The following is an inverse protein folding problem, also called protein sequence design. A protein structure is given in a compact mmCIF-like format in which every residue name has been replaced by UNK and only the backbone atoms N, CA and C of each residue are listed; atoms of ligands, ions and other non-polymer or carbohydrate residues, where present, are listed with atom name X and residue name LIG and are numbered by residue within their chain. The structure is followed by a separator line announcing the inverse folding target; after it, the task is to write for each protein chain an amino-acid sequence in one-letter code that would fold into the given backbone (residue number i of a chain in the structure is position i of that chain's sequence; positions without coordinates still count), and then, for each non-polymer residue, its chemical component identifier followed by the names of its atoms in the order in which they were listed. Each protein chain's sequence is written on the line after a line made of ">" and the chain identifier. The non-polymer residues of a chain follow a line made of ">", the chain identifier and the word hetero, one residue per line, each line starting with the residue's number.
data_IF_911887423101
#
_entry.id   IF_911887423101
#
_cell.length_a   1.000
_cell.length_b   1.000
_cell.length_c   1.000
_cell.angle_alpha   90.00
_cell.angle_beta   90.00
_cell.angle_gamma   90.00
#
_symmetry.space_group_name_H-M   'P 1'
#
loop_
_entity.id
_entity.type
_entity.pdbx_description
1 polymer ?
#
# COMPACT_ATOMS: atom_id res chain seq x y z
N UNK A 1 13.32 46.80 -19.06
CA UNK A 1 14.01 45.72 -18.38
C UNK A 1 13.35 44.03 -18.56
N UNK A 2 14.69 43.91 -19.02
CA UNK A 2 15.13 42.31 -18.71
C UNK A 2 15.01 41.14 -17.68
N UNK A 3 14.18 40.93 -17.67
CA UNK A 3 13.67 39.70 -16.67
C UNK A 3 14.91 38.65 -16.91
N UNK A 4 16.04 38.43 -16.36
CA UNK A 4 16.74 37.35 -15.99
C UNK A 4 15.42 36.07 -15.25
N UNK A 5 15.02 35.39 -16.33
CA UNK A 5 14.51 34.05 -15.33
C UNK A 5 15.75 33.41 -14.87
N UNK A 6 16.01 33.01 -13.34
CA UNK A 6 16.61 32.31 -12.64
C UNK A 6 16.58 31.39 -13.11
N UNK A 7 17.50 30.53 -13.87
CA UNK A 7 17.54 29.34 -14.19
C UNK A 7 17.55 28.70 -12.71
N UNK A 8 16.63 27.75 -12.28
CA UNK A 8 16.77 26.64 -10.90
C UNK A 8 17.81 25.71 -11.10
N UNK A 9 19.09 25.70 -11.45
CA UNK A 9 20.08 24.83 -11.92
C UNK A 9 19.61 23.74 -10.29
N UNK A 10 18.60 22.21 -10.31
CA UNK A 10 19.31 21.30 -8.87
C UNK A 10 20.36 20.51 -9.72
N UNK A 11 21.32 20.33 -8.71
CA UNK A 11 22.16 19.34 -8.53
C UNK A 11 22.23 18.58 -7.70
N UNK A 12 22.52 17.17 -7.43
CA UNK A 12 22.39 16.38 -5.88
C UNK A 12 23.26 14.96 -6.50
N UNK A 13 23.66 14.21 -5.62
CA UNK A 13 24.12 12.94 -5.23
C UNK A 13 23.51 11.98 -4.82
N UNK A 14 23.26 11.03 -4.73
CA UNK A 14 22.16 9.77 -3.94
C UNK A 14 22.63 8.49 -4.63
N UNK A 15 22.93 7.93 -3.56
CA UNK A 15 23.21 6.32 -3.47
C UNK A 15 22.16 5.70 -4.06
N UNK A 16 22.40 4.85 -5.37
CA UNK A 16 21.56 3.98 -5.91
C UNK A 16 20.45 3.07 -5.23
N UNK A 17 20.70 2.46 -3.93
CA UNK A 17 19.51 1.78 -3.24
C UNK A 17 19.04 2.70 -2.49
N UNK A 18 19.08 3.73 -2.07
CA UNK A 18 18.12 4.61 -1.83
C UNK A 18 16.94 5.21 -2.44
N UNK A 19 17.73 5.58 -3.69
CA UNK A 19 17.11 6.13 -4.86
C UNK A 19 16.01 5.11 -5.22
N UNK A 20 16.47 3.87 -5.60
CA UNK A 20 15.54 3.00 -5.71
C UNK A 20 14.12 1.97 -5.22
N UNK A 21 14.75 1.64 -3.97
CA UNK A 21 13.73 1.86 -2.83
C UNK A 21 12.57 2.96 -2.95
N UNK A 22 13.24 4.26 -2.81
CA UNK A 22 12.01 5.18 -2.64
C UNK A 22 11.17 5.65 -3.85
N UNK A 23 11.95 5.37 -5.40
CA UNK A 23 11.19 5.12 -6.25
C UNK A 23 10.17 3.90 -6.56
N UNK A 24 11.03 2.71 -6.16
CA UNK A 24 9.85 1.49 -5.66
C UNK A 24 8.73 2.08 -4.99
N UNK A 25 8.71 2.30 -4.31
CA UNK A 25 7.34 2.47 -2.87
C UNK A 25 6.22 3.37 -4.07
N UNK A 26 6.86 4.60 -4.95
CA UNK A 26 5.79 5.02 -5.39
C UNK A 26 5.37 4.30 -6.53
N UNK A 27 5.85 3.67 -7.19
CA UNK A 27 5.10 2.57 -8.19
C UNK A 27 3.90 1.87 -8.00
N UNK A 28 3.62 2.03 -6.31
CA UNK A 28 2.71 1.70 -6.04
C UNK A 28 1.11 2.79 -5.83
N UNK A 29 1.00 3.70 -5.98
CA UNK A 29 0.35 4.86 -5.59
C UNK A 29 0.22 5.46 -7.16
N UNK A 30 1.25 5.86 -8.00
CA UNK A 30 1.08 6.56 -9.36
C UNK A 30 -0.01 5.39 -10.41
N UNK A 31 -0.79 5.74 -11.24
CA UNK A 31 -1.77 5.61 -11.98
C UNK A 31 -0.68 5.42 -13.85
N UNK A 32 -0.66 4.48 -13.95
CA UNK A 32 0.22 3.79 -15.35
C UNK A 32 -0.76 4.98 -16.52
N UNK A 33 -1.71 5.25 -16.36
CA UNK A 33 -2.71 5.55 -17.23
C UNK A 33 -3.56 6.48 -16.79
N UNK A 34 -3.12 7.66 -16.42
CA UNK A 34 -3.92 8.78 -16.20
C UNK A 34 -4.51 9.71 -17.26
N UNK A 35 -5.35 10.46 -17.51
CA UNK A 35 -5.79 11.52 -18.09
C UNK A 35 -4.49 12.72 -17.92
N UNK A 36 -4.34 13.36 -16.40
CA UNK A 36 -3.66 13.70 -16.23
C UNK A 36 -2.23 13.46 -16.47
N UNK A 37 -1.41 14.12 -17.19
CA UNK A 37 -0.08 13.62 -17.07
C UNK A 37 1.14 13.50 -16.02
N UNK A 38 0.73 15.08 -15.55
CA UNK A 38 1.25 15.14 -14.10
C UNK A 38 1.09 14.31 -13.26
N UNK A 39 0.42 13.19 -13.29
CA UNK A 39 0.14 12.22 -11.80
C UNK A 39 0.68 10.81 -12.08
N UNK A 40 1.69 10.79 -13.06
CA UNK A 40 2.36 9.68 -14.00
C UNK A 40 3.78 10.27 -13.31
N UNK A 41 4.37 11.27 -12.94
CA UNK A 41 5.49 11.57 -12.79
C UNK A 41 5.47 11.56 -11.02
N UNK A 42 6.95 11.58 -10.46
CA UNK A 42 7.37 11.51 -8.97
C UNK A 42 7.70 12.99 -8.75
N UNK A 43 7.95 13.98 -7.80
CA UNK A 43 8.18 15.29 -7.79
C UNK A 43 9.03 14.73 -6.97
N UNK A 44 10.45 15.82 -7.20
CA UNK A 44 11.72 15.42 -6.86
C UNK A 44 12.33 16.77 -6.23
N UNK A 45 12.18 16.96 -4.98
CA UNK A 45 12.78 17.73 -4.21
C UNK A 45 14.28 17.79 -3.55
N UNK A 46 15.19 18.31 -4.05
CA UNK A 46 17.01 18.18 -3.59
C UNK A 46 16.89 19.52 -2.29
N UNK A 47 16.32 19.69 -0.97
CA UNK A 47 16.72 20.51 -0.49
C UNK A 47 17.08 20.44 1.09
N UNK A 48 17.68 21.52 2.16
CA UNK A 48 18.45 20.85 3.01
C UNK A 48 19.50 19.77 3.22
N UNK A 49 20.42 18.93 2.19
CA UNK A 49 20.60 17.81 2.94
C UNK A 49 19.90 16.94 2.85
N UNK A 50 18.73 16.98 1.79
CA UNK A 50 17.79 15.45 1.74
C UNK A 50 17.18 15.90 0.75
N UNK A 51 16.74 14.77 0.06
CA UNK A 51 15.64 14.60 -1.14
C UNK A 51 14.30 14.01 -0.74
N UNK A 52 13.39 14.67 -1.07
CA UNK A 52 12.05 14.43 -0.62
C UNK A 52 11.59 13.93 -2.53
N UNK A 53 11.09 12.64 -2.26
CA UNK A 53 10.31 12.20 -3.33
C UNK A 53 8.52 12.00 -3.25
N UNK A 54 7.62 12.88 -3.59
CA UNK A 54 6.29 12.83 -3.67
C UNK A 54 5.70 12.20 -4.87
N UNK A 55 4.95 10.98 -5.05
CA UNK A 55 4.20 10.75 -5.86
C UNK A 55 2.50 10.51 -5.61
N UNK A 56 1.76 10.69 -5.98
CA UNK A 56 0.37 10.81 -5.96
C UNK A 56 -0.90 10.62 -6.90
N UNK A 57 -1.76 10.09 -6.43
CA UNK A 57 -2.98 9.63 -7.81
C UNK A 57 -4.22 10.85 -7.67
N UNK A 58 -4.27 11.36 -6.31
CA UNK A 58 -5.37 12.70 -5.82
C UNK A 58 -6.00 11.63 -4.75
N UNK A 59 -6.30 10.60 -4.52
CA UNK A 59 -6.68 9.86 -3.69
C UNK A 59 -5.84 9.07 -2.65
N UNK A 60 -4.35 9.16 -3.12
CA UNK A 60 -3.21 8.73 -2.06
C UNK A 60 -1.91 9.43 -2.15
N UNK A 61 -1.42 9.53 -1.40
CA UNK A 61 0.01 10.88 -1.32
C UNK A 61 0.89 9.83 -0.81
N UNK A 62 1.98 9.81 -1.13
CA UNK A 62 2.90 9.20 -0.72
C UNK A 62 4.38 10.37 -0.84
N UNK A 63 4.90 10.31 0.10
CA UNK A 63 6.24 11.29 0.54
C UNK A 63 7.15 10.73 1.18
N UNK A 64 8.46 10.34 0.88
CA UNK A 64 10.01 9.83 1.38
C UNK A 64 10.93 10.67 1.19
N UNK A 65 11.52 10.57 2.18
CA UNK A 65 12.89 11.56 2.20
C UNK A 65 14.17 10.74 2.68
N UNK A 66 14.82 10.80 1.55
CA UNK A 66 16.37 10.27 1.98
C UNK A 66 17.08 11.23 2.35
N UNK A 67 17.67 11.51 3.64
CA UNK A 67 18.34 11.90 4.39
C UNK A 67 20.34 11.93 4.00
N UNK A 68 20.70 13.26 4.59
CA UNK A 68 22.23 13.31 4.12
C UNK A 68 22.76 12.60 3.00
N UNK A 69 21.90 13.46 2.21
CA UNK A 69 22.52 13.06 1.04
C UNK A 69 23.35 14.65 0.55
N UNK A 70 24.19 14.08 -0.43
CA UNK A 70 24.83 15.46 -1.06
C UNK A 70 23.95 16.64 -1.75
N UNK A 71 24.16 17.52 -1.72
CA UNK A 71 23.25 18.85 -2.51
C UNK A 71 24.34 19.35 -2.63
N UNK A 72 24.49 19.40 -4.26
CA UNK A 72 25.25 20.85 -4.54
C UNK A 72 24.61 22.46 -5.02
N UNK A 73 23.46 21.73 -5.27
CA UNK A 73 22.11 23.41 -5.70
C UNK A 73 20.70 22.48 -5.67
N UNK A 74 20.20 23.35 -4.68
CA UNK A 74 18.55 22.92 -3.83
C UNK A 74 17.58 23.35 -5.50
N UNK A 75 16.73 22.69 -5.49
CA UNK A 75 15.46 22.33 -6.77
C UNK A 75 14.31 21.87 -6.25
N UNK A 76 13.75 21.88 -7.33
CA UNK A 76 12.30 20.71 -7.81
C UNK A 76 12.57 20.62 -9.25
N UNK A 77 12.28 19.26 -9.52
CA UNK A 77 11.39 19.02 -10.50
C UNK A 77 10.42 18.24 -10.82
N UNK A 78 9.97 18.10 -11.73
CA UNK A 78 9.22 16.46 -11.88
C UNK A 78 9.88 15.99 -13.24
N UNK A 79 9.31 14.49 -13.11
CA UNK A 79 9.97 13.30 -14.24
C UNK A 79 8.98 12.02 -14.10
N UNK A 80 8.90 10.80 -15.55
CA UNK A 80 7.93 10.11 -15.52
C UNK A 80 8.60 9.10 -14.17
N UNK A 81 7.90 9.14 -13.37
CA UNK A 81 8.25 7.97 -12.28
C UNK A 81 8.48 6.14 -12.54
N UNK A 82 7.68 5.67 -13.85
CA UNK A 82 8.26 4.60 -14.36
C UNK A 82 9.25 4.35 -14.89
N UNK A 83 9.81 5.49 -15.82
CA UNK A 83 11.00 4.99 -16.85
C UNK A 83 12.30 5.80 -15.62
N UNK A 84 12.15 6.64 -14.61
CA UNK A 84 13.51 7.22 -13.74
C UNK A 84 13.17 5.54 -12.91
N UNK A 85 12.44 4.93 -12.12
CA UNK A 85 12.59 3.80 -11.53
C UNK A 85 13.57 2.75 -12.35
N UNK A 86 13.05 2.40 -13.66
CA UNK A 86 13.07 1.27 -14.44
C UNK A 86 14.77 1.59 -15.25
N UNK A 87 15.47 2.77 -14.98
CA UNK A 87 16.55 3.45 -15.10
C UNK A 87 17.44 2.64 -13.73
N UNK A 88 16.92 3.51 -12.69
CA UNK A 88 17.83 3.48 -11.36
C UNK A 88 17.94 1.87 -11.02
N UNK A 89 16.89 0.77 -10.97
CA UNK A 89 16.91 -0.30 -10.68
C UNK A 89 18.16 -0.86 -11.73
N UNK A 90 18.46 -0.34 -12.75
CA UNK A 90 19.49 -1.35 -13.21
C UNK A 90 20.87 -0.69 -13.18
N UNK A 91 21.26 0.56 -12.21
CA UNK A 91 22.56 -0.09 -12.30
C UNK A 91 22.82 -0.21 -11.18
N UNK A 92 24.19 -0.67 -11.20
CA UNK A 92 24.94 -1.40 -10.48
C UNK A 92 24.30 -0.90 -8.48
N UNK A 93 24.00 -1.69 -7.87
CA UNK A 93 24.01 -1.52 -6.63
C UNK A 93 25.55 -1.17 -5.50
N UNK A 94 25.15 -0.03 -4.74
CA UNK A 94 26.35 0.50 -4.02
C UNK A 94 26.60 1.84 -5.02
N UNK A 95 26.56 2.37 -5.98
CA UNK A 95 27.17 3.35 -6.82
C UNK A 95 26.00 4.72 -6.64
N UNK A 96 26.89 5.43 -6.27
CA UNK A 96 26.45 7.17 -6.49
C UNK A 96 25.73 7.50 -7.63
N UNK A 97 24.65 7.94 -7.48
CA UNK A 97 23.92 8.74 -8.88
C UNK A 97 23.74 9.81 -8.61
N UNK A 98 24.37 10.41 -9.78
CA UNK A 98 24.61 12.11 -10.00
C UNK A 98 22.94 12.64 -10.73
N UNK A 99 22.30 13.31 -10.22
CA UNK A 99 21.22 14.05 -10.87
C UNK A 99 21.24 15.46 -11.09
N UNK A 100 21.06 16.07 -12.40
CA UNK A 100 21.29 17.58 -12.38
C UNK A 100 20.13 17.93 -13.25
N UNK A 101 19.60 18.93 -13.08
CA UNK A 101 18.36 19.39 -13.86
C UNK A 101 19.01 20.67 -15.09
N UNK A 102 19.00 20.21 -16.26
CA UNK A 102 19.45 21.21 -17.47
C UNK A 102 18.32 22.32 -18.03
N UNK A 103 18.91 23.64 -18.51
CA UNK A 103 18.08 24.55 -18.50
C UNK A 103 16.89 23.79 -19.68
N UNK A 104 16.99 22.96 -20.35
CA UNK A 104 16.08 22.22 -21.66
C UNK A 104 15.11 21.90 -20.39
N UNK A 105 14.60 21.73 -18.86
CA UNK A 105 13.70 21.06 -18.05
C UNK A 105 13.86 19.85 -18.33
N UNK A 106 15.48 19.04 -18.34
CA UNK A 106 15.54 17.86 -18.66
C UNK A 106 16.27 17.15 -17.37
N UNK A 107 15.62 16.33 -16.77
CA UNK A 107 16.68 15.57 -15.34
C UNK A 107 17.56 15.07 -16.32
N UNK A 108 19.34 15.21 -16.00
CA UNK A 108 20.38 14.24 -16.18
C UNK A 108 20.39 13.62 -15.33
N UNK A 109 20.24 12.38 -15.72
CA UNK A 109 20.84 11.32 -14.91
C UNK A 109 22.21 10.53 -14.90
N UNK A 110 23.54 10.44 -14.17
CA UNK A 110 24.82 9.93 -14.11
C UNK A 110 25.34 8.59 -13.29
N UNK A 111 25.69 7.76 -13.86
CA UNK A 111 26.14 6.99 -13.12
C UNK A 111 27.35 6.35 -13.95
N UNK A 112 28.75 5.98 -13.58
CA UNK A 112 29.77 5.83 -14.17
C UNK A 112 29.91 6.63 -15.35
N UNK A 113 29.52 5.69 -16.82
CA UNK A 113 29.81 5.60 -18.17
C UNK A 113 28.27 5.65 -18.35
N UNK A 114 27.39 5.83 -17.96
CA UNK A 114 25.87 6.13 -18.24
C UNK A 114 25.28 7.20 -18.38
N UNK A 115 24.69 7.64 -18.92
CA UNK A 115 23.97 9.16 -19.13
C UNK A 115 22.65 8.94 -19.81
N UNK A 116 21.61 9.60 -19.00
CA UNK A 116 20.20 9.65 -19.75
C UNK A 116 19.49 11.04 -19.24
N UNK A 117 18.79 11.60 -20.25
CA UNK A 117 18.30 12.87 -19.77
C UNK A 117 16.64 12.44 -20.25
N UNK A 118 15.56 12.55 -19.12
CA UNK A 118 14.61 12.58 -19.33
C UNK A 118 13.82 13.86 -19.44
N UNK A 119 12.27 14.03 -19.78
CA UNK A 119 11.74 15.34 -19.71
C UNK A 119 11.09 15.44 -18.29
N UNK A 120 11.14 16.26 -17.74
CA UNK A 120 10.18 17.07 -16.84
C UNK A 120 9.22 17.71 -17.45
N UNK A 121 8.44 18.17 -16.35
CA UNK A 121 7.03 19.12 -16.12
C UNK A 121 7.10 20.51 -15.17
N UNK A 122 6.82 21.34 -15.05
CA UNK A 122 6.59 22.17 -14.03
C UNK A 122 6.12 21.16 -12.96
N UNK A 123 7.20 21.78 -11.52
CA UNK A 123 6.73 21.77 -10.10
C UNK A 123 5.46 21.87 -9.71
N UNK A 124 5.13 23.70 -10.00
CA UNK A 124 4.22 24.22 -10.12
C UNK A 124 2.18 23.28 -10.31
N UNK A 125 2.94 22.32 -11.26
CA UNK A 125 1.25 21.29 -11.77
C UNK A 125 1.72 20.26 -11.01
N UNK A 126 2.32 20.38 -9.80
CA UNK A 126 2.27 18.93 -8.99
C UNK A 126 1.03 19.56 -8.03
N UNK A 127 -0.21 18.46 -7.77
CA UNK A 127 -0.86 18.19 -6.97
C UNK A 127 -0.25 18.52 -5.69
N UNK A 128 0.18 18.93 -4.49
CA UNK A 128 0.38 18.95 -3.61
C UNK A 128 -0.90 19.14 -2.37
N UNK A 129 -1.23 18.85 -1.28
CA UNK A 129 -2.75 19.22 -0.04
C UNK A 129 -1.55 19.29 0.67
N UNK A 130 -1.93 20.54 1.51
CA UNK A 130 -1.54 21.24 2.99
C UNK A 130 -2.83 20.82 3.75
N UNK A 131 -2.29 19.53 4.51
CA UNK A 131 -3.81 19.41 5.40
C UNK A 131 -2.76 19.47 6.45
N UNK A 132 -4.05 19.96 7.84
CA UNK A 132 -3.51 19.85 9.32
C UNK A 132 -3.98 18.56 9.98
N UNK A 133 -2.79 17.78 9.71
CA UNK A 133 -3.38 16.34 11.47
C UNK A 133 -3.29 16.23 12.38
N UNK A 134 -3.36 17.46 12.68
CA UNK A 134 -3.02 17.58 14.75
C UNK A 134 -3.87 17.19 14.90
N UNK A 135 -5.19 16.59 15.20
CA UNK A 135 -5.93 15.92 15.90
C UNK A 135 -6.26 14.67 16.13
N UNK A 136 -6.28 14.23 17.11
CA UNK A 136 -6.34 12.12 17.40
C UNK A 136 -5.01 11.45 16.83
N UNK A 137 -3.88 11.59 17.73
CA UNK A 137 -2.88 11.18 17.46
C UNK A 137 -2.63 9.64 17.71
N UNK A 138 -2.42 8.92 17.22
CA UNK A 138 -1.98 7.45 18.37
C UNK A 138 -0.85 6.65 17.64
N UNK A 139 -0.08 5.36 17.73
CA UNK A 139 0.93 4.31 17.67
C UNK A 139 0.74 3.29 17.53
N UNK A 140 1.12 2.73 15.98
CA UNK A 140 1.42 0.94 16.37
C UNK A 140 2.05 0.74 16.03
N UNK A 141 2.65 -0.63 16.51
CA UNK A 141 4.04 -1.21 15.70
C UNK A 141 3.60 -1.68 14.70
N UNK A 142 4.47 -1.51 13.96
CA UNK A 142 4.31 -1.92 12.47
C UNK A 142 4.04 -3.62 12.01
N UNK A 143 4.61 -4.17 12.57
CA UNK A 143 4.19 -5.93 12.94
C UNK A 143 2.99 -5.78 13.13
N UNK A 144 2.54 -5.36 13.80
CA UNK A 144 0.77 -5.47 14.48
C UNK A 144 -0.10 -5.15 14.03
N UNK A 145 0.36 -3.58 12.73
CA UNK A 145 -0.41 -2.99 12.36
C UNK A 145 -0.64 -3.88 10.66
N UNK A 146 0.66 -4.78 10.55
CA UNK A 146 0.80 -5.29 9.20
C UNK A 146 0.02 -6.72 9.12
N UNK A 147 0.25 -7.73 10.73
CA UNK A 147 -0.23 -8.42 10.59
C UNK A 147 -2.54 -8.12 10.74
N UNK A 148 -2.55 -7.41 10.89
CA UNK A 148 -4.27 -6.59 10.94
C UNK A 148 -4.53 -6.77 9.34
N UNK A 149 -3.46 -5.71 8.46
CA UNK A 149 -3.96 -5.77 7.48
C UNK A 149 -3.85 -6.74 7.00
N UNK A 150 -3.23 -8.26 6.59
CA UNK A 150 -2.58 -9.28 6.30
C UNK A 150 -3.68 -10.08 6.16
N UNK A 151 -4.51 -10.12 7.63
CA UNK A 151 -5.74 -11.02 7.78
C UNK A 151 -7.00 -10.64 7.45
N UNK A 152 -6.49 -9.40 6.79
CA UNK A 152 -8.43 -9.02 5.86
C UNK A 152 -8.19 -8.91 4.88
N UNK A 153 -7.34 -8.74 4.21
CA UNK A 153 -6.93 -7.59 3.00
C UNK A 153 -7.73 -8.36 1.47
N UNK A 154 -7.34 -9.84 2.14
CA UNK A 154 -7.98 -11.24 0.75
C UNK A 154 -9.59 -11.03 1.03
N UNK A 155 -10.13 -10.60 1.88
CA UNK A 155 -11.60 -10.50 1.74
C UNK A 155 -12.30 -9.26 1.10
N UNK A 156 -11.71 -8.25 1.09
CA UNK A 156 -11.66 -6.95 0.30
C UNK A 156 -12.55 -7.35 -0.73
N UNK A 157 -13.87 -6.67 -1.08
CA UNK A 157 -14.40 -6.84 -2.36
C UNK A 157 -13.80 -6.38 -3.74
N UNK A 158 -13.90 -6.53 -4.39
CA UNK A 158 -13.47 -6.21 -5.92
C UNK A 158 -15.06 -5.60 -6.94
N UNK A 159 -15.83 -5.11 -5.82
CA UNK A 159 -17.16 -5.09 -6.66
C UNK A 159 -17.32 -3.36 -6.80
N UNK A 160 -17.26 -3.06 -7.27
CA UNK A 160 -17.50 -1.44 -7.30
C UNK A 160 -19.13 -0.83 -7.21
N UNK A 161 -20.24 -1.34 -7.69
CA UNK A 161 -21.49 -1.36 -6.91
C UNK A 161 -21.47 -0.91 -5.35
N UNK A 162 -20.16 -1.61 -4.75
CA UNK A 162 -20.53 -1.75 -3.35
C UNK A 162 -19.13 -1.49 -2.81
N UNK A 163 -19.14 0.18 -3.25
CA UNK A 163 -17.55 0.66 -3.12
C UNK A 163 -17.58 0.43 -1.38
N UNK A 164 -18.31 0.43 -0.51
CA UNK A 164 -17.97 0.49 1.11
C UNK A 164 -17.42 -1.16 1.37
N UNK A 165 -17.65 -1.95 0.73
CA UNK A 165 -16.88 -3.03 0.83
C UNK A 165 -15.44 -3.41 0.22
N UNK A 166 -15.55 -2.04 -0.67
CA UNK A 166 -13.49 -2.11 -1.20
C UNK A 166 -12.66 -2.08 -0.19
N UNK A 167 -12.97 -2.00 0.84
CA UNK A 167 -12.15 -1.25 2.17
C UNK A 167 -12.28 -2.28 2.76
N UNK A 168 -10.69 -1.87 3.91
CA UNK A 168 -10.80 -2.57 5.42
C UNK A 168 -11.52 -1.61 6.37
N UNK A 169 -12.51 -1.87 6.97
CA UNK A 169 -13.60 -1.56 7.97
C UNK A 169 -12.66 -1.35 9.13
N UNK A 170 -12.00 -0.04 9.61
CA UNK A 170 -11.84 -0.05 10.80
C UNK A 170 -12.52 0.85 12.20
N UNK A 171 -12.52 0.38 12.99
CA UNK A 171 -13.17 0.53 14.51
C UNK A 171 -12.97 0.16 16.17
N UNK A 172 -12.85 0.99 16.91
CA UNK A 172 -12.65 0.22 18.23
C UNK A 172 -13.72 -0.61 18.89
N UNK A 173 -12.82 -1.83 19.02
CA UNK A 173 -14.14 -2.86 19.81
C UNK A 173 -13.50 -2.43 21.43
N UNK A 174 -14.62 -2.71 22.74
CA UNK A 174 -14.33 -3.15 23.68
C UNK A 174 -14.70 -4.74 24.27
N UNK A 175 -13.78 -5.20 24.58
CA UNK A 175 -14.01 -6.99 25.40
C UNK A 175 -13.11 -7.23 27.05
N UNK A 176 -14.04 -7.46 27.60
CA UNK A 176 -13.71 -7.73 28.61
C UNK A 176 -12.63 -6.04 29.36
N UNK A 177 -13.31 -4.96 29.23
CA UNK A 177 -12.58 -4.00 29.79
C UNK A 177 -11.26 -3.86 29.07
N UNK A 178 -11.14 -3.85 27.99
CA UNK A 178 -9.92 -4.13 27.07
C UNK A 178 -10.09 -3.52 25.78
N UNK A 179 -9.33 -2.43 25.51
CA UNK A 179 -9.41 -2.03 24.04
C UNK A 179 -8.93 -2.84 23.03
N UNK A 180 -9.48 -2.65 21.94
CA UNK A 180 -8.93 -3.26 20.72
C UNK A 180 -9.11 -2.70 18.98
N UNK A 181 -8.41 -2.35 18.18
CA UNK A 181 -8.54 -2.04 17.17
C UNK A 181 -9.07 -3.10 16.37
N UNK A 182 -10.12 -2.61 15.47
CA UNK A 182 -11.12 -4.65 15.16
C UNK A 182 -10.84 -3.93 13.55
N UNK A 183 -10.33 -4.67 12.69
CA UNK A 183 -10.20 -4.70 11.14
C UNK A 183 -11.37 -5.92 10.87
N UNK A 184 -12.04 -5.05 10.11
CA UNK A 184 -12.85 -5.97 8.95
C UNK A 184 -13.23 -6.06 7.65
N UNK A 185 -13.52 -6.79 6.65
CA UNK A 185 -13.09 -6.60 5.59
C UNK A 185 -14.30 -7.92 4.88
N UNK A 186 -14.93 -8.02 4.35
CA UNK A 186 -16.20 -8.81 3.31
C UNK A 186 -16.33 -8.75 1.86
N UNK A 187 -16.59 -9.70 1.72
CA UNK A 187 -17.18 -9.84 -0.68
C UNK A 187 -18.45 -10.21 -0.66
N UNK A 188 -19.18 -10.13 0.64
CA UNK A 188 -20.58 -10.45 0.69
C UNK A 188 -20.59 -12.46 0.76
N UNK A 189 -19.19 -13.22 0.23
CA UNK A 189 -19.06 -14.33 0.13
C UNK A 189 -18.35 -14.65 1.76
N UNK A 190 -17.34 -13.98 1.87
CA UNK A 190 -16.43 -14.40 3.04
C UNK A 190 -16.30 -12.81 4.26
N UNK A 191 -15.73 -13.47 5.18
CA UNK A 191 -15.62 -12.26 5.73
C UNK A 191 -14.30 -12.55 6.86
N UNK A 192 -13.78 -11.38 7.23
CA UNK A 192 -12.84 -11.28 7.75
C UNK A 192 -12.48 -10.34 8.96
N UNK A 193 -12.37 -11.06 10.19
CA UNK A 193 -12.33 -10.10 11.41
C UNK A 193 -10.93 -10.41 12.15
N UNK A 194 -10.25 -9.11 12.44
CA UNK A 194 -9.09 -9.53 12.75
C UNK A 194 -8.79 -8.17 14.19
N UNK A 195 -8.64 -8.42 15.12
CA UNK A 195 -8.02 -7.25 16.03
C UNK A 195 -6.67 -7.54 17.03
N UNK A 196 -6.05 -5.93 17.22
CA UNK A 196 -5.23 -5.80 18.30
C UNK A 196 -5.47 -5.65 19.39
N UNK A 197 -4.82 -5.84 20.60
CA UNK A 197 -5.16 -4.87 21.49
C UNK A 197 -4.22 -3.71 21.72
N UNK A 198 -5.07 -2.47 22.21
CA UNK A 198 -4.91 -1.17 22.58
C UNK A 198 -4.41 -1.45 24.11
N UNK A 199 -2.91 -0.66 24.10
CA UNK A 199 -2.12 -0.58 25.52
C UNK A 199 -3.56 0.66 26.55
N UNK A 200 -4.09 2.09 25.52
CA UNK A 200 -4.95 3.00 26.44
C UNK A 200 -6.44 2.53 24.91
N UNK A 201 -7.22 3.40 25.53
CA UNK A 201 -8.59 3.95 24.65
C UNK A 201 -7.81 4.88 23.95
N UNK A 202 -8.04 5.06 22.22
CA UNK A 202 -7.38 6.00 21.48
C UNK A 202 -9.07 6.99 21.06
N UNK A 203 -9.19 8.05 20.88
CA UNK A 203 -10.00 8.82 20.24
C UNK A 203 -10.04 8.45 18.55
N UNK A 204 -11.09 7.86 17.98
CA UNK A 204 -10.70 7.21 16.93
C UNK A 204 -12.09 6.91 16.09
N UNK A 205 -12.32 7.94 15.42
CA UNK A 205 -13.82 7.13 14.51
C UNK A 205 -13.76 5.58 13.63
N UNK A 206 -14.91 5.18 12.98
CA UNK A 206 -14.56 4.39 12.24
C UNK A 206 -14.38 4.43 10.72
N UNK A 207 -13.61 3.97 10.16
CA UNK A 207 -13.01 4.30 8.59
C UNK A 207 -13.15 3.12 7.80
N UNK A 208 -13.77 3.30 6.47
CA UNK A 208 -12.98 2.14 5.48
C UNK A 208 -11.86 2.86 4.47
N UNK A 209 -10.69 1.89 5.13
CA UNK A 209 -9.64 2.40 4.31
C UNK A 209 -9.14 1.25 2.61
N UNK A 210 -9.34 1.98 1.77
CA UNK A 210 -9.38 1.46 0.53
C UNK A 210 -8.36 0.58 0.35
N UNK A 211 -8.77 -0.18 -0.78
CA UNK A 211 -7.67 -1.32 -1.34
C UNK A 211 -6.54 -0.75 -1.85
N UNK A 212 -6.26 -0.01 -2.69
CA UNK A 212 -5.00 0.95 -2.87
C UNK A 212 -3.86 0.75 -1.69
N UNK A 213 -4.52 1.87 -0.79
CA UNK A 213 -4.05 2.20 0.15
C UNK A 213 -3.72 1.02 1.57
N UNK A 214 -4.49 0.08 1.50
CA UNK A 214 -4.17 -1.20 2.04
C UNK A 214 -2.58 -2.19 1.59
N UNK A 215 -2.74 -2.31 0.20
CA UNK A 215 -1.62 -2.88 -0.23
C UNK A 215 -0.50 -1.83 -0.60
N UNK A 216 0.01 -0.57 -0.39
CA UNK A 216 0.88 0.71 -0.19
C UNK A 216 1.19 -0.05 1.15
N UNK A 217 0.66 0.27 1.89
CA UNK A 217 0.58 0.21 3.28
C UNK A 217 1.15 -0.67 4.11
N UNK A 218 0.70 -2.14 3.70
CA UNK A 218 1.30 -3.45 4.33
C UNK A 218 2.63 -3.32 3.11
N UNK A 219 2.85 -3.01 2.09
CA UNK A 219 4.27 -2.78 1.01
C UNK A 219 5.52 -1.72 1.87
N UNK A 220 4.97 -0.87 2.38
CA UNK A 220 5.55 -0.14 3.43
C UNK A 220 5.99 -0.87 4.71
N UNK A 221 5.06 -1.35 5.31
CA UNK A 221 5.38 -2.39 6.85
C UNK A 221 6.23 -3.31 6.74
N UNK A 222 5.87 -4.15 5.66
CA UNK A 222 6.71 -5.05 4.93
C UNK A 222 8.77 -5.25 5.41
N UNK A 223 9.35 -4.04 5.68
CA UNK A 223 10.53 -4.09 5.30
C UNK A 223 10.44 -2.70 6.54
N UNK A 224 9.57 -2.19 7.63
CA UNK A 224 9.43 -1.24 8.59
C UNK A 224 9.43 -2.46 10.01
N UNK A 225 10.39 -2.03 10.96
CA UNK A 225 10.46 -2.44 12.38
C UNK A 225 10.51 -0.99 13.48
N UNK A 226 9.12 -0.67 13.67
CA UNK A 226 8.96 0.82 14.40
C UNK A 226 7.78 1.04 14.54
N UNK A 227 7.12 1.99 15.19
CA UNK A 227 5.96 2.52 15.26
C UNK A 227 5.53 3.52 14.28
N UNK A 228 4.28 3.10 13.72
CA UNK A 228 3.73 3.86 13.01
C UNK A 228 2.77 4.73 13.79
N UNK A 229 3.16 5.98 13.18
CA UNK A 229 2.20 7.45 13.59
C UNK A 229 0.83 7.39 13.10
N UNK A 230 -0.20 7.05 13.23
CA UNK A 230 -1.64 7.18 12.76
C UNK A 230 -2.49 8.26 13.59
N UNK A 231 -2.75 9.58 12.34
CA UNK A 231 -3.76 10.69 12.51
C UNK A 231 -4.64 10.80 11.51
N UNK A 232 -5.81 10.84 12.03
CA UNK A 232 -7.02 10.91 10.74
C UNK A 232 -8.19 12.17 11.40
N UNK A 233 -8.56 13.19 9.89
CA UNK A 233 -9.26 14.12 9.59
C UNK A 233 -9.80 13.71 8.92
N UNK A 234 -11.84 13.65 9.28
CA UNK A 234 -12.86 13.82 8.11
C UNK A 234 -12.38 12.68 7.23
N UNK A 235 -12.17 13.11 6.45
CA UNK A 235 -12.35 12.14 4.99
C UNK A 235 -10.61 11.50 4.24
N UNK A 236 -9.91 11.76 5.01
CA UNK A 236 -8.81 11.18 5.30
C UNK A 236 -7.65 10.97 6.39
N UNK A 237 -6.56 9.92 6.11
CA UNK A 237 -5.97 9.32 7.06
C UNK A 237 -4.45 9.43 6.78
N UNK A 238 -3.62 9.83 7.69
CA UNK A 238 -2.35 9.92 7.37
C UNK A 238 -1.69 8.68 8.31
N UNK A 239 -0.55 8.04 7.82
CA UNK A 239 0.49 7.17 8.83
C UNK A 239 1.70 7.72 8.27
N UNK A 240 2.56 7.64 9.43
CA UNK A 240 4.16 8.38 9.16
C UNK A 240 4.86 6.95 9.90
N UNK A 241 6.15 7.10 9.02
CA UNK A 241 6.72 5.31 9.27
C UNK A 241 8.19 5.96 8.96
N UNK A 242 9.09 6.91 10.22
CA UNK A 242 10.50 7.07 9.32
C UNK A 242 10.62 8.09 8.72
N UNK A 243 10.53 7.35 7.70
CA UNK A 243 11.32 8.84 6.90
C UNK A 243 10.18 8.55 5.69
N UNK A 244 8.85 7.94 6.03
CA UNK A 244 7.93 7.65 5.05
C UNK A 244 6.48 8.33 5.74
N UNK A 245 5.71 9.23 4.55
CA UNK A 245 4.32 9.15 4.80
C UNK A 245 3.19 9.06 3.59
N UNK A 246 2.44 8.42 4.33
CA UNK A 246 1.46 7.63 3.44
C UNK A 246 0.52 8.49 3.67
N UNK A 247 -0.93 9.27 3.15
CA UNK A 247 -1.72 9.83 2.98
C UNK A 247 -2.82 9.55 2.46
N UNK A 248 -3.83 8.98 2.76
CA UNK A 248 -5.32 8.51 1.73
C UNK A 248 -6.43 9.08 2.17
N UNK A 249 -7.19 9.18 1.35
CA UNK A 249 -8.45 9.32 1.29
C UNK A 249 -9.43 8.20 2.02
N UNK A 250 -10.68 8.41 2.37
CA UNK A 250 -10.82 6.99 3.19
C UNK A 250 -12.35 6.97 2.28
N UNK A 251 -13.20 5.62 2.42
CA UNK A 251 -14.02 5.53 1.62
C UNK A 251 -15.10 6.46 2.51
N UNK A 252 -15.92 7.04 2.11
CA UNK A 252 -17.16 7.79 2.41
C UNK A 252 -18.28 6.11 2.05
N UNK A 253 -19.39 5.88 3.59
CA UNK A 253 -19.86 5.37 3.29
C UNK A 253 -20.15 4.11 4.70
N UNK A 254 -21.66 3.46 4.77
CA UNK A 254 -21.87 3.28 6.02
C UNK A 254 -21.16 1.73 6.15
N UNK A 255 -20.28 0.83 6.75
CA UNK A 255 -19.63 -0.32 6.45
C UNK A 255 -21.36 -1.00 7.08
N UNK A 256 -21.57 -2.47 6.93
CA UNK A 256 -23.10 -3.48 6.86
C UNK A 256 -22.34 -3.49 8.52
N UNK A 257 -23.33 -4.02 9.19
CA UNK A 257 -23.57 -4.67 11.05
C UNK A 257 -22.86 -6.32 10.86
N UNK A 258 -21.78 -6.27 10.36
CA UNK A 258 -20.72 -7.60 10.66
C UNK A 258 -21.08 -8.35 11.74
N UNK A 259 -21.46 -8.24 12.61
CA UNK A 259 -21.64 -8.88 13.90
C UNK A 259 -23.10 -10.12 13.73
N UNK A 260 -24.13 -8.90 13.26
CA UNK A 260 -25.33 -10.25 12.78
C UNK A 260 -24.74 -11.28 11.94
N UNK A 261 -23.91 -11.57 11.01
CA UNK A 261 -23.68 -12.40 10.17
C UNK A 261 -22.99 -13.23 10.84
N UNK A 262 -22.02 -13.36 11.89
CA UNK A 262 -21.35 -13.77 12.81
C UNK A 262 -22.08 -15.40 13.11
N UNK A 263 -21.44 -16.00 12.92
CA UNK A 263 -22.59 -17.65 13.07
C UNK A 263 -22.32 -18.24 14.48
N UNK A 264 -23.30 -17.65 15.16
CA UNK A 264 -23.62 -18.71 16.53
C UNK A 264 -24.09 -19.99 16.80
N UNK A 265 -23.82 -20.82 18.08
CA UNK A 265 -24.03 -21.69 18.25
C UNK A 265 -23.60 -22.71 17.38
N UNK A 266 -22.60 -22.98 16.56
CA UNK A 266 -22.02 -24.27 15.95
C UNK A 266 -21.73 -24.57 16.57
N UNK A 267 -22.20 -26.13 16.59
CA UNK A 267 -21.61 -27.39 17.37
C UNK A 267 -20.95 -28.37 16.85
N UNK A 268 -21.10 -28.47 15.43
CA UNK A 268 -20.01 -28.96 14.55
C UNK A 268 -18.60 -28.39 14.21
N UNK A 269 -17.65 -29.10 14.67
CA UNK A 269 -16.47 -28.40 14.57
C UNK A 269 -15.96 -29.85 13.70
N UNK A 270 -15.00 -29.41 13.05
CA UNK A 270 -13.41 -29.95 12.04
C UNK A 270 -12.23 -29.28 12.88
N UNK A 271 -11.37 -30.27 13.34
CA UNK A 271 -10.02 -30.08 13.16
C UNK A 271 -9.30 -30.59 12.68
N UNK A 272 -7.86 -30.11 12.09
CA UNK A 272 -7.58 -30.73 11.09
C UNK A 272 -6.00 -29.95 11.04
N UNK A 273 -4.99 -30.44 10.83
CA UNK A 273 -3.54 -30.12 10.63
C UNK A 273 -3.89 -28.66 9.50
N UNK A 274 -2.99 -27.51 9.66
CA UNK A 274 -3.04 -26.78 8.87
C UNK A 274 -2.34 -26.95 7.63
N UNK A 275 -0.95 -27.82 7.61
CA UNK A 275 -0.21 -28.16 6.49
C UNK A 275 -0.80 -28.98 5.49
N UNK A 276 -1.18 -30.26 6.22
CA UNK A 276 -2.13 -31.12 5.45
C UNK A 276 -3.18 -30.67 4.42
N UNK A 277 -3.80 -29.85 5.27
CA UNK A 277 -5.05 -29.27 5.11
C UNK A 277 -4.93 -28.61 3.37
N UNK A 278 -4.34 -27.55 3.48
CA UNK A 278 -3.71 -26.81 2.71
C UNK A 278 -3.33 -27.40 1.58
N UNK A 279 -2.62 -28.05 1.52
CA UNK A 279 -1.74 -29.02 0.59
C UNK A 279 -2.85 -29.62 -0.19
N UNK A 280 -3.26 -30.30 0.41
CA UNK A 280 -4.91 -31.22 -0.08
C UNK A 280 -5.30 -30.30 -0.64
N UNK A 281 -5.85 -29.10 0.03
CA UNK A 281 -6.80 -28.19 -0.90
C UNK A 281 -6.45 -27.50 -2.28
N UNK A 282 -4.79 -27.26 -2.12
CA UNK A 282 -4.23 -27.08 -3.58
C UNK A 282 -4.15 -27.94 -4.23
N UNK A 283 -4.02 -29.12 -3.92
CA UNK A 283 -4.08 -30.45 -4.94
C UNK A 283 -5.33 -30.82 -5.49
N UNK A 284 -6.36 -30.42 -4.82
CA UNK A 284 -7.67 -31.07 -5.54
C UNK A 284 -8.23 -29.80 -6.47
N UNK A 285 -7.11 -28.39 -5.98
CA UNK A 285 -7.79 -27.27 -6.62
C UNK A 285 -7.24 -27.17 -7.97
N UNK A 286 -6.42 -27.43 -8.35
CA UNK A 286 -5.29 -27.35 -9.25
C UNK A 286 -6.04 -28.63 -10.70
N UNK A 287 -6.99 -28.53 -10.17
CA UNK A 287 -8.01 -29.36 -11.18
C UNK A 287 -8.60 -28.52 -12.03
N UNK A 288 -8.74 -27.41 -10.97
CA UNK A 288 -10.26 -25.99 -11.84
C UNK A 288 -8.76 -25.56 -12.49
N UNK A 289 -9.36 -25.30 -13.80
CA UNK A 289 -9.13 -24.21 -14.90
C UNK A 289 -9.45 -23.07 -14.59
N UNK A 290 -10.21 -22.78 -13.94
CA UNK A 290 -11.27 -21.34 -13.57
C UNK A 290 -10.77 -21.32 -12.21
N UNK A 291 -10.86 -20.17 -11.56
CA UNK A 291 -10.80 -19.73 -9.99
C UNK A 291 -12.26 -19.69 -9.56
N UNK A 292 -13.01 -20.13 -10.40
CA UNK A 292 -14.83 -19.85 -10.05
C UNK A 292 -14.63 -21.27 -9.30
N UNK A 293 -14.20 -22.55 -9.84
CA UNK A 293 -14.56 -23.88 -9.31
C UNK A 293 -14.53 -23.86 -8.04
N UNK A 294 -15.54 -24.11 -7.33
CA UNK A 294 -15.52 -24.61 -5.63
C UNK A 294 -14.32 -26.07 -5.55
N UNK A 295 -13.88 -26.08 -4.62
CA UNK A 295 -13.70 -27.71 -3.67
C UNK A 295 -14.94 -27.68 -2.63
N UNK A 296 -15.62 -28.81 -3.29
CA UNK A 296 -16.47 -29.25 -2.34
C UNK A 296 -16.04 -30.44 -0.86
N UNK A 297 -16.68 -29.83 0.30
CA UNK A 297 -16.36 -30.50 1.67
C UNK A 297 -17.19 -31.08 1.97
N UNK A 298 -16.93 -32.73 2.10
CA UNK A 298 -17.65 -33.82 2.28
C UNK A 298 -17.77 -34.46 3.73
N UNK A 299 -17.67 -33.73 4.75
CA UNK A 299 -17.74 -34.57 6.09
C UNK A 299 -18.45 -35.46 6.45
N UNK A 300 -17.45 -36.52 7.41
CA UNK A 300 -17.96 -37.67 8.01
C UNK A 300 -17.52 -37.53 9.34
N UNK A 301 -17.99 -38.51 10.18
CA UNK A 301 -17.74 -38.34 11.82
C UNK A 301 -15.79 -38.49 11.82
N UNK A 302 -15.23 -39.51 10.57
CA UNK A 302 -13.85 -39.68 10.92
C UNK A 302 -12.97 -39.32 9.80
N UNK A 303 -13.72 -38.71 9.03
CA UNK A 303 -13.01 -38.18 7.28
C UNK A 303 -13.35 -37.19 6.63
N UNK A 304 -12.62 -36.26 6.38
CA UNK A 304 -12.95 -34.97 5.16
C UNK A 304 -12.82 -35.33 3.81
N UNK A 305 -13.90 -35.50 3.04
CA UNK A 305 -13.84 -35.82 1.39
C UNK A 305 -13.52 -34.27 0.68
N UNK A 306 -12.14 -33.80 -0.06
CA UNK A 306 -12.28 -32.69 -1.07
C UNK A 306 -12.16 -33.31 -2.38
N UNK A 307 -13.19 -32.74 -2.90
CA UNK A 307 -13.48 -32.98 -4.42
C UNK A 307 -13.82 -31.61 -5.14
N UNK A 308 -13.15 -31.49 -6.40
CA UNK A 308 -13.41 -30.85 -7.41
C UNK A 308 -13.74 -31.15 -9.00
N UNK A 309 -15.12 -30.91 -9.55
CA UNK A 309 -15.52 -31.35 -10.86
C UNK A 309 -15.24 -30.15 -12.00
N UNK A 310 -14.66 -30.39 -12.82
CA UNK A 310 -14.88 -29.31 -13.88
C UNK A 310 -14.86 -30.41 -15.12
N UNK A 311 -15.74 -29.52 -15.92
CA UNK A 311 -16.17 -30.28 -17.19
C UNK A 311 -14.87 -30.44 -18.34
N UNK A 312 -14.32 -29.33 -18.01
CA UNK A 312 -13.14 -29.14 -19.37
C UNK A 312 -12.20 -29.71 -19.12
N UNK A 313 -11.27 -29.88 -17.50
CA UNK A 313 -10.48 -29.89 -16.92
C UNK A 313 -10.08 -31.56 -16.29
N UNK A 314 -11.66 -31.99 -15.94
CA UNK A 314 -11.51 -33.42 -15.36
C UNK A 314 -11.94 -33.41 -14.03
N UNK A 315 -11.64 -33.70 -13.17
CA UNK A 315 -12.09 -34.42 -11.46
C UNK A 315 -10.85 -34.56 -10.65
N UNK A 316 -10.74 -34.24 -9.70
CA UNK A 316 -10.11 -34.19 -8.86
C UNK A 316 -10.60 -34.91 -7.16
N UNK A 317 -10.29 -36.04 -6.73
CA UNK A 317 -10.43 -36.04 -5.08
C UNK A 317 -9.15 -36.22 -4.55
N UNK A 318 -9.41 -36.10 -2.60
CA UNK A 318 -8.31 -36.24 -1.75
C UNK A 318 -9.52 -36.85 -0.27
N UNK A 319 -8.86 -37.36 0.23
CA UNK A 319 -9.77 -37.96 1.51
C UNK A 319 -8.50 -37.28 2.87
N UNK A 320 -8.97 -37.05 3.49
CA UNK A 320 -7.87 -36.63 4.92
C UNK A 320 -8.88 -37.44 5.91
#
# INVERSE_FOLDING_TARGET
>A
MRYYTIIKIMKFNVNQQDLQQALGYCQGVIEKRSTLQILSNVLIDASDSKLTITATDLDLIFVHQIKNIEVLEEGKTTTVSATIYDIVRKFPSGKKINLSLSDANKLQIESEKSNFNLNCLSPSEFPLTDENFNDNQFSIHSKSLLKLLNKCKFSVSNDETRHYLSGIYFHQTEVEDKNYLTAVATDSHRMSVSKIRLDQKISFEPIILPKKTIFQLASLLDNYDGDVKISNVKSKIKFELNNSILISKLIDGKFPNYIQVIPKNNQKKLEIDLKLFLGSVDRVASVSLDKKDGVKFSLTKDALSLSVNNTNSGDGNETL
#
